data_IF_106586087938
#
_entry.id   IF_106586087938
#
_cell.length_a   1.000
_cell.length_b   1.000
_cell.length_c   1.000
_cell.angle_alpha   90.00
_cell.angle_beta   90.00
_cell.angle_gamma   90.00
#
_symmetry.space_group_name_H-M   'P 1'
#
loop_
_entity.id
_entity.type
_entity.pdbx_description
1 polymer ?
#
# COMPACT_ATOMS: atom_id res chain seq x y z
N UNK A 1 -2.12 -11.92 12.65
CA UNK A 1 -1.92 -10.93 13.37
C UNK A 1 -0.76 -10.10 12.25
N UNK A 2 0.24 -10.22 11.56
CA UNK A 2 1.08 -9.65 10.70
C UNK A 2 0.76 -8.55 10.33
N UNK A 3 -0.75 -8.38 9.33
CA UNK A 3 -1.15 -7.16 8.47
C UNK A 3 -1.35 -6.57 9.68
N UNK A 4 -2.13 -6.53 10.96
CA UNK A 4 -2.15 -5.47 12.01
C UNK A 4 -0.66 -4.68 12.73
N UNK A 5 0.26 -5.52 12.47
CA UNK A 5 1.48 -4.86 13.10
C UNK A 5 1.73 -3.88 12.11
N UNK A 6 1.85 -4.67 10.75
CA UNK A 6 2.45 -3.50 9.58
C UNK A 6 1.22 -2.16 9.78
N UNK A 7 0.15 -2.54 9.61
CA UNK A 7 -0.47 -1.42 9.85
C UNK A 7 -0.05 -0.47 11.05
N UNK A 8 0.19 -0.73 12.02
CA UNK A 8 0.61 0.21 13.26
C UNK A 8 1.78 0.25 13.06
N UNK A 9 2.93 -0.26 12.48
CA UNK A 9 3.88 0.38 11.90
C UNK A 9 4.05 1.42 11.30
N UNK A 10 3.32 0.99 10.34
CA UNK A 10 2.96 2.11 8.89
C UNK A 10 2.33 3.29 9.31
N UNK A 11 1.66 3.31 10.48
CA UNK A 11 1.03 4.56 11.05
C UNK A 11 1.92 5.30 11.88
N UNK A 12 2.64 4.53 12.59
CA UNK A 12 3.70 5.48 13.08
C UNK A 12 4.73 6.00 11.87
N UNK A 13 4.87 5.77 11.11
CA UNK A 13 5.85 6.26 10.38
C UNK A 13 4.89 7.34 9.48
N UNK A 14 3.48 7.30 9.46
CA UNK A 14 2.29 8.90 8.58
C UNK A 14 1.79 10.02 9.82
N UNK A 15 2.49 9.34 11.50
CA UNK A 15 1.89 9.90 12.43
C UNK A 15 2.33 12.00 11.81
N UNK A 16 3.06 11.91 11.68
CA UNK A 16 3.55 13.35 11.72
C UNK A 16 3.03 14.20 10.39
N UNK A 17 2.72 13.30 9.32
CA UNK A 17 3.09 13.72 8.02
C UNK A 17 1.92 15.05 7.37
N UNK A 18 0.76 15.31 8.29
CA UNK A 18 0.13 16.38 8.10
C UNK A 18 0.44 17.82 8.67
N UNK A 19 1.20 17.54 9.42
CA UNK A 19 2.38 18.74 10.06
C UNK A 19 4.14 18.85 9.91
N UNK A 20 4.70 18.15 9.13
CA UNK A 20 5.57 18.37 8.24
C UNK A 20 5.72 19.15 7.23
N UNK A 21 5.95 20.30 8.09
CA UNK A 21 6.81 21.10 7.12
C UNK A 21 7.39 21.13 5.80
N UNK A 22 8.34 20.21 5.67
CA UNK A 22 8.46 19.28 4.71
C UNK A 22 7.72 19.06 3.73
N UNK A 23 6.80 18.16 3.92
CA UNK A 23 5.68 17.70 2.76
C UNK A 23 4.70 18.95 2.44
N UNK A 24 4.33 19.89 3.16
CA UNK A 24 3.60 20.98 2.93
C UNK A 24 4.51 21.99 1.88
N UNK A 25 5.59 21.79 2.41
CA UNK A 25 6.42 22.57 0.84
C UNK A 25 6.57 22.09 -0.35
N UNK A 26 5.93 20.55 -0.74
CA UNK A 26 6.17 20.19 -1.84
C UNK A 26 5.57 20.47 -3.10
N UNK A 27 5.74 20.87 -4.04
CA UNK A 27 4.49 20.43 -5.35
C UNK A 27 3.89 19.53 -5.16
N UNK A 28 2.77 19.50 -5.42
CA UNK A 28 1.88 18.22 -4.90
C UNK A 28 0.57 18.30 -6.65
N UNK A 29 0.26 17.48 -6.52
CA UNK A 29 -0.68 16.90 -7.80
C UNK A 29 -2.33 17.93 -7.30
N UNK A 30 -2.70 18.57 -8.48
CA UNK A 30 -3.76 19.00 -7.83
C UNK A 30 -5.14 18.09 -7.89
N UNK A 31 -4.55 16.51 -8.07
CA UNK A 31 -5.53 15.70 -7.83
C UNK A 31 -5.21 14.72 -6.20
N UNK A 32 -4.57 15.57 -5.45
CA UNK A 32 -3.97 15.40 -3.99
C UNK A 32 -4.83 15.19 -3.12
N UNK A 33 -5.83 14.10 -2.51
CA UNK A 33 -6.75 14.47 -1.81
C UNK A 33 -6.31 15.14 -0.48
N UNK A 34 -7.41 15.41 0.35
CA UNK A 34 -7.19 16.17 1.40
C UNK A 34 -6.58 14.75 2.98
N UNK A 35 -6.01 15.12 3.74
CA UNK A 35 -5.13 14.37 4.32
C UNK A 35 -6.03 13.40 4.80
N UNK A 36 -7.28 14.24 5.84
CA UNK A 36 -8.16 13.09 5.88
C UNK A 36 -8.08 11.78 5.45
N UNK A 37 -8.26 12.01 3.97
CA UNK A 37 -9.12 10.66 3.43
C UNK A 37 -7.90 9.44 3.55
N UNK A 38 -6.76 9.92 3.47
CA UNK A 38 -5.64 9.15 4.03
C UNK A 38 -6.24 8.22 5.01
N UNK A 39 -6.19 9.08 6.32
CA UNK A 39 -6.80 8.61 7.68
C UNK A 39 -8.09 7.81 7.55
N UNK A 40 -9.01 7.66 6.53
CA UNK A 40 -10.11 6.78 6.26
C UNK A 40 -9.45 5.97 5.34
N UNK A 41 -9.18 5.89 4.48
CA UNK A 41 -8.84 4.74 3.22
C UNK A 41 -8.17 3.65 3.82
N UNK A 42 -6.85 4.34 4.73
CA UNK A 42 -5.59 2.47 4.99
C UNK A 42 -6.58 2.17 5.97
N UNK A 43 -7.20 2.25 6.86
CA UNK A 43 -7.80 1.51 7.60
C UNK A 43 -8.78 0.58 6.71
N UNK A 44 -9.67 0.66 6.34
CA UNK A 44 -10.29 -0.05 5.47
C UNK A 44 -9.71 -0.63 4.25
N UNK A 45 -8.47 -0.50 3.92
CA UNK A 45 -7.52 -1.22 3.08
C UNK A 45 -7.38 -2.91 3.78
N UNK A 46 -6.09 -1.96 5.07
CA UNK A 46 -5.74 -3.36 6.29
C UNK A 46 -7.12 -3.96 6.44
N UNK A 47 -8.34 -3.54 6.71
CA UNK A 47 -9.27 -4.29 7.12
C UNK A 47 -9.42 -5.31 6.32
N UNK A 48 -9.66 -4.75 4.94
CA UNK A 48 -9.93 -6.02 3.65
C UNK A 48 -9.16 -6.54 3.71
N UNK A 49 -8.02 -6.57 4.02
CA UNK A 49 -6.20 -7.49 3.50
C UNK A 49 -6.77 -8.37 4.87
N UNK A 50 -7.25 -8.21 6.14
CA UNK A 50 -7.08 -9.12 7.03
C UNK A 50 -8.29 -10.26 6.30
N UNK A 51 -9.56 -9.60 5.92
CA UNK A 51 -10.43 -10.27 5.71
C UNK A 51 -9.82 -11.37 4.40
N UNK A 52 -9.05 -11.29 3.32
CA UNK A 52 -9.00 -11.37 2.59
C UNK A 52 -7.70 -12.56 2.84
N UNK A 53 -6.99 -12.83 3.87
CA UNK A 53 -6.11 -13.46 5.01
C UNK A 53 -6.78 -14.60 5.48
N UNK A 54 -7.33 -14.20 6.35
CA UNK A 54 -8.75 -15.05 6.87
C UNK A 54 -9.16 -15.93 5.87
N UNK A 55 -9.88 -15.35 4.79
CA UNK A 55 -10.83 -16.25 3.69
C UNK A 55 -9.94 -16.93 2.88
N UNK A 56 -8.63 -16.34 2.49
CA UNK A 56 -7.48 -17.22 2.09
C UNK A 56 -6.94 -18.42 2.43
N UNK A 57 -7.20 -18.22 3.97
CA UNK A 57 -6.21 -19.37 4.91
C UNK A 57 -7.05 -20.90 4.04
N UNK A 58 -7.77 -20.56 3.60
CA UNK A 58 -9.03 -21.95 3.47
C UNK A 58 -8.61 -22.36 2.57
N UNK A 59 -7.65 -21.85 1.26
CA UNK A 59 -7.81 -21.97 0.24
C UNK A 59 -5.88 -22.35 -0.19
N UNK A 60 -6.03 -23.70 -1.00
CA UNK A 60 -4.66 -23.95 -0.98
C UNK A 60 -3.80 -22.80 -2.10
N UNK A 61 -4.05 -22.50 -3.13
CA UNK A 61 -3.82 -21.11 -4.17
C UNK A 61 -3.15 -19.89 -3.17
N UNK A 62 -3.69 -19.91 -1.82
CA UNK A 62 -3.12 -18.86 -0.98
C UNK A 62 -1.52 -19.22 -0.54
N UNK A 63 -0.97 -20.49 -0.11
CA UNK A 63 0.26 -21.35 -0.10
C UNK A 63 0.87 -20.42 -1.14
N UNK A 64 0.56 -20.29 -2.62
CA UNK A 64 1.21 -20.02 -3.91
C UNK A 64 1.45 -18.30 -3.62
N UNK A 65 0.61 -17.67 -2.91
CA UNK A 65 1.09 -16.08 -3.03
C UNK A 65 1.85 -15.92 -1.79
N UNK A 66 1.81 -16.20 -0.84
CA UNK A 66 2.04 -16.15 0.99
C UNK A 66 3.57 -15.54 0.92
N UNK A 67 4.59 -16.02 0.18
CA UNK A 67 5.55 -15.58 0.22
C UNK A 67 5.66 -13.98 -0.26
N UNK A 68 5.10 -14.02 -1.32
CA UNK A 68 5.12 -12.71 -2.23
C UNK A 68 3.42 -11.71 -1.59
N UNK A 69 3.16 -12.14 -0.64
CA UNK A 69 2.02 -11.37 0.24
C UNK A 69 2.85 -10.68 1.84
N UNK A 70 3.67 -11.81 1.84
CA UNK A 70 4.84 -11.40 3.53
C UNK A 70 5.69 -10.11 2.61
N UNK A 71 6.45 -10.49 1.41
CA UNK A 71 6.85 -9.29 0.83
C UNK A 71 6.26 -8.03 0.73
N UNK A 72 4.79 -7.94 0.63
CA UNK A 72 4.04 -6.57 -0.08
C UNK A 72 3.88 -5.89 1.42
N UNK A 73 3.60 -7.17 2.32
CA UNK A 73 3.53 -6.08 3.80
C UNK A 73 5.07 -5.57 4.35
N UNK A 74 5.64 -5.96 4.03
CA UNK A 74 7.17 -5.73 4.49
C UNK A 74 6.96 -4.36 3.76
N UNK A 75 7.07 -4.10 2.79
CA UNK A 75 7.42 -3.09 2.01
C UNK A 75 5.98 -1.90 2.17
N UNK A 76 5.06 -2.04 1.84
CA UNK A 76 4.03 -1.75 2.47
C UNK A 76 4.82 -0.72 3.86
N UNK A 77 4.82 -1.44 4.60
CA UNK A 77 5.64 -0.79 6.47
C UNK A 77 6.57 0.39 5.85
N UNK A 78 7.68 -0.08 4.77
CA UNK A 78 8.58 0.95 4.77
C UNK A 78 8.30 1.88 3.89
N UNK A 79 7.31 2.18 2.98
CA UNK A 79 6.98 3.44 2.25
C UNK A 79 6.95 4.25 2.97
N UNK A 80 5.77 4.23 4.42
CA UNK A 80 5.68 6.00 4.95
C UNK A 80 7.01 6.16 5.73
N UNK A 81 7.96 5.03 6.06
CA UNK A 81 9.17 5.82 6.74
C UNK A 81 10.03 6.28 5.74
N UNK A 82 9.97 5.51 4.54
CA UNK A 82 10.78 6.07 3.66
C UNK A 82 10.69 7.83 2.82
N UNK A 83 9.35 7.90 2.68
CA UNK A 83 8.53 9.06 2.30
C UNK A 83 8.38 10.12 3.26
N UNK A 84 8.35 9.86 4.43
CA UNK A 84 7.75 11.26 5.50
C UNK A 84 8.80 10.99 6.48
N UNK A 85 9.55 10.39 6.89
CA UNK A 85 10.21 10.17 7.94
C UNK A 85 12.22 10.33 7.63
N UNK A 86 12.24 9.74 6.86
CA UNK A 86 13.64 9.54 5.75
C UNK A 86 13.75 10.87 4.54
N UNK A 87 12.19 11.41 3.80
CA UNK A 87 12.39 12.37 3.19
C UNK A 87 13.16 11.81 1.55
N UNK A 88 12.68 10.58 1.19
CA UNK A 88 13.49 9.68 0.05
C UNK A 88 12.53 9.77 -0.92
N UNK A 89 11.65 10.68 -1.32
CA UNK A 89 10.52 10.44 -2.00
C UNK A 89 10.72 9.40 -3.60
N UNK A 90 12.12 9.32 -3.98
CA UNK A 90 12.58 8.93 -4.97
C UNK A 90 12.68 7.04 -4.96
N UNK A 91 13.39 7.29 -3.95
CA UNK A 91 13.36 5.85 -3.04
C UNK A 91 11.97 5.14 -2.60
N UNK A 92 11.13 5.74 -2.13
CA UNK A 92 9.98 5.89 -2.22
C UNK A 92 8.80 5.63 -3.22
N UNK A 93 9.31 6.34 -4.22
CA UNK A 93 8.40 5.84 -5.87
C UNK A 93 9.40 4.35 -6.26
N UNK A 94 9.99 3.87 -5.83
CA UNK A 94 10.53 2.57 -6.35
C UNK A 94 10.08 1.60 -5.45
N UNK A 95 9.86 1.61 -4.36
CA UNK A 95 9.45 0.73 -3.41
C UNK A 95 7.63 0.56 -3.62
N UNK A 96 7.46 1.90 -3.88
CA UNK A 96 5.56 1.77 -4.12
C UNK A 96 5.68 0.83 -5.60
N UNK A 97 6.01 1.46 -6.36
CA UNK A 97 6.11 0.42 -7.85
C UNK A 97 6.23 -0.99 -7.53
N UNK A 98 7.10 -1.55 -6.85
CA UNK A 98 7.46 -2.62 -6.54
C UNK A 98 6.21 -2.93 -6.00
N UNK A 99 6.08 -2.70 -4.94
CA UNK A 99 4.27 -3.22 -4.41
C UNK A 99 3.11 -3.60 -5.37
N UNK A 100 2.90 -2.69 -6.11
CA UNK A 100 2.18 -2.69 -7.12
C UNK A 100 2.74 -3.79 -8.37
N UNK A 101 3.77 -4.11 -8.74
CA UNK A 101 3.67 -5.61 -9.12
C UNK A 101 3.57 -6.79 -8.47
N UNK A 102 3.96 -6.27 -7.32
CA UNK A 102 3.88 -7.55 -6.03
C UNK A 102 1.95 -8.09 -5.73
N UNK A 103 1.48 -7.30 -5.82
CA UNK A 103 -0.27 -7.21 -5.68
C UNK A 103 -0.94 -6.84 -7.07
N UNK A 104 -0.31 -7.08 -7.87
CA UNK A 104 -0.69 -7.40 -9.25
C UNK A 104 -0.33 -8.48 -9.78
N UNK A 105 0.68 -9.09 -9.14
CA UNK A 105 0.97 -10.83 -9.07
C UNK A 105 0.10 -11.53 -8.63
N UNK A 106 -0.43 -11.09 -6.94
CA UNK A 106 -1.63 -11.49 -6.10
C UNK A 106 -2.79 -11.80 -7.24
N UNK A 107 -2.92 -10.50 -7.37
CA UNK A 107 -4.57 -10.63 -7.70
C UNK A 107 -4.84 -11.58 -9.08
N UNK A 108 -3.65 -11.90 -10.15
CA UNK A 108 -3.62 -11.92 -11.04
C UNK A 108 -3.68 -13.85 -10.34
N UNK A 109 -2.87 -13.89 -10.14
CA UNK A 109 -3.22 -15.34 -9.37
C UNK A 109 -3.71 -15.74 -8.76
N UNK A 110 -4.28 -15.42 -8.03
CA UNK A 110 -5.74 -15.75 -7.24
C UNK A 110 -7.17 -15.29 -8.36
N UNK A 111 -7.26 -14.47 -8.99
CA UNK A 111 -8.17 -14.42 -9.81
C UNK A 111 -8.21 -14.92 -11.23
N UNK A 112 -7.36 -14.98 -11.44
CA UNK A 112 -6.97 -15.37 -13.57
C UNK A 112 -6.87 -16.97 -13.10
N UNK A 113 -6.08 -17.23 -12.29
CA UNK A 113 -5.12 -18.29 -12.37
C UNK A 113 -6.17 -19.53 -11.45
N UNK A 114 -6.32 -19.47 -10.53
CA UNK A 114 -7.47 -20.32 -9.33
C UNK A 114 -9.18 -19.62 -10.04
N UNK A 115 -9.47 -19.12 -10.31
CA UNK A 115 -10.66 -18.24 -10.49
C UNK A 115 -11.46 -18.02 -8.96
N UNK A 116 -10.74 -17.84 -7.84
CA UNK A 116 -10.84 -18.09 -6.74
C UNK A 116 -12.02 -16.47 -6.65
N UNK A 117 -12.86 -15.98 -5.44
CA UNK A 117 -13.54 -15.08 -5.87
C UNK A 117 -12.68 -13.56 -4.94
N UNK A 118 -12.31 -14.37 -3.55
CA UNK A 118 -11.94 -13.86 -2.71
C UNK A 118 -10.66 -12.70 -3.15
N UNK A 119 -9.61 -13.27 -4.12
CA UNK A 119 -9.07 -12.26 -4.67
C UNK A 119 -9.44 -10.54 -4.68
N UNK A 120 -10.64 -10.89 -5.27
CA UNK A 120 -11.14 -9.31 -5.14
C UNK A 120 -11.53 -8.38 -4.16
N UNK A 121 -11.15 -8.93 -2.96
CA UNK A 121 -10.85 -8.37 -1.73
C UNK A 121 -9.51 -7.45 -1.89
N UNK A 122 -8.93 -8.01 -2.81
CA UNK A 122 -7.45 -7.33 -2.81
C UNK A 122 -7.38 -6.37 -3.96
N UNK A 123 -8.37 -6.09 -4.84
CA UNK A 123 -8.70 -5.10 -5.86
C UNK A 123 -8.28 -3.59 -5.14
N UNK A 124 -9.12 -3.51 -4.65
CA UNK A 124 -9.34 -1.64 -3.99
C UNK A 124 -7.98 -1.50 -3.40
N UNK A 125 -7.11 -2.40 -2.48
CA UNK A 125 -5.30 -2.30 -2.46
C UNK A 125 -4.50 -1.64 -3.22
N UNK A 126 -4.86 -2.60 -4.58
CA UNK A 126 -4.05 -2.74 -5.60
C UNK A 126 -4.26 -1.31 -6.64
N UNK A 127 -5.36 -0.89 -6.60
CA UNK A 127 -6.00 0.23 -6.93
C UNK A 127 -5.54 1.68 -6.27
N UNK A 128 -5.57 1.63 -5.39
CA UNK A 128 -5.27 2.42 -4.35
C UNK A 128 -3.96 2.57 -4.08
N UNK A 129 -2.73 1.72 -4.33
CA UNK A 129 -1.52 1.56 -4.50
C UNK A 129 -1.09 2.80 -5.95
N UNK A 130 -1.96 1.78 -6.98
CA UNK A 130 -1.74 2.60 -8.31
C UNK A 130 -1.79 4.40 -8.60
N UNK A 131 -2.58 4.89 -7.82
CA UNK A 131 -3.14 5.94 -7.73
C UNK A 131 -2.18 6.71 -6.48
N UNK A 132 -1.50 6.13 -5.30
CA UNK A 132 -0.42 6.72 -4.39
C UNK A 132 0.85 6.28 -5.50
N UNK A 133 0.86 5.74 -6.09
CA UNK A 133 2.12 5.91 -7.21
C UNK A 133 2.40 7.07 -7.85
N UNK A 134 0.90 7.28 -8.43
CA UNK A 134 0.85 8.75 -9.25
C UNK A 134 1.32 9.44 -8.28
N UNK A 135 0.75 9.68 -7.33
CA UNK A 135 0.83 11.55 -6.13
C UNK A 135 2.04 11.09 -6.21
N UNK A 136 3.14 10.01 -5.46
CA UNK A 136 4.47 9.92 -5.63
C UNK A 136 5.35 10.34 -6.45
N UNK A 137 4.86 9.81 -8.09
CA UNK A 137 5.70 10.22 -8.84
C UNK A 137 5.57 11.66 -9.28
N UNK A 138 4.33 12.47 -9.41
CA UNK A 138 4.18 13.82 -9.26
C UNK A 138 5.03 14.46 -8.31
N UNK A 139 5.05 14.33 -7.20
CA UNK A 139 6.11 15.07 -6.19
C UNK A 139 7.63 14.68 -6.43
N UNK A 140 7.85 13.66 -6.88
CA UNK A 140 9.16 12.97 -7.75
C UNK A 140 9.87 14.55 -8.87
N UNK A 141 8.95 14.52 -9.68
CA UNK A 141 9.27 15.26 -11.37
C UNK A 141 8.91 16.65 -10.92
N UNK A 142 7.91 17.17 -9.71
CA UNK A 142 8.09 18.47 -9.31
C UNK A 142 8.87 19.42 -8.80
N UNK A 143 9.60 18.60 -7.77
CA UNK A 143 10.48 19.00 -6.58
C UNK A 143 11.84 18.33 -6.73
#
# INVERSE_FOLDING_TARGET
MAVVVVAVISAFGSIDSGYDTWYQSLQRSNLTPPDFIFKIVWPILYALMIVFVIIGASYNSFSNIYKTFVAQLLLNAAWPWLFFIYHLPKVALINIVILVVLNARIVKIICHDFREIYGYLHVPYLLWLMFATYLNLIIVISN
#
